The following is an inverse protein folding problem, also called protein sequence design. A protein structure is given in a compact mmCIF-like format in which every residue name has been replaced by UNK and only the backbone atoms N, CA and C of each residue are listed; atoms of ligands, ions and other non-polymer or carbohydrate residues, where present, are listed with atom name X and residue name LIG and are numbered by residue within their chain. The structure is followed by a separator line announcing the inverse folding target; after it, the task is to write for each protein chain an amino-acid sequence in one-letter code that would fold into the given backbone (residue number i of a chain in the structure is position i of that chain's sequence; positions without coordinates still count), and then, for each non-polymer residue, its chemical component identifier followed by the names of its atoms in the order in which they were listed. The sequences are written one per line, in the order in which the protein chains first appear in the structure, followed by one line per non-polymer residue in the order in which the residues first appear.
data_IF_770714529785
#
_entry.id   IF_770714529785
#
_cell.length_a   1.000
_cell.length_b   1.000
_cell.length_c   1.000
_cell.angle_alpha   90.00
_cell.angle_beta   90.00
_cell.angle_gamma   90.00
#
_symmetry.space_group_name_H-M   'P 1'
#
loop_
_entity.id
_entity.type
_entity.pdbx_description
1 polymer ?
#
# COMPACT_ATOMS: atom_id res chain seq x y z
N UNK A 1 -4.26 14.70 -11.11
CA UNK A 1 -4.13 14.60 -9.17
C UNK A 1 -4.51 13.01 -9.42
N UNK A 2 -4.67 12.09 -8.26
CA UNK A 2 -5.11 11.15 -8.29
C UNK A 2 -6.61 10.54 -8.16
N UNK A 3 -7.27 11.69 -7.48
CA UNK A 3 -8.92 11.79 -7.34
C UNK A 3 -9.11 11.90 -9.04
N UNK A 4 -8.63 12.59 -9.50
CA UNK A 4 -9.28 12.14 -11.46
C UNK A 4 -8.71 11.18 -11.99
N UNK A 5 -7.74 10.39 -11.07
CA UNK A 5 -6.81 9.64 -11.74
C UNK A 5 -7.84 7.79 -11.71
N UNK A 6 -8.39 7.94 -10.77
CA UNK A 6 -9.28 6.81 -10.04
C UNK A 6 -10.66 7.15 -9.92
N UNK A 7 -10.94 8.24 -10.67
CA UNK A 7 -12.89 8.75 -11.12
C UNK A 7 -13.22 8.93 -9.78
N UNK A 8 -12.95 9.39 -8.85
CA UNK A 8 -13.46 9.76 -7.20
C UNK A 8 -13.90 10.99 -7.94
N UNK A 9 -15.68 10.66 -7.93
CA UNK A 9 -16.85 12.22 -8.06
C UNK A 9 -17.40 12.73 -7.32
N UNK A 10 -17.78 11.90 -5.76
CA UNK A 10 -17.74 12.18 -4.60
C UNK A 10 -16.74 13.17 -3.81
N UNK A 11 -16.91 14.19 -2.85
CA UNK A 11 -16.54 14.69 -1.84
C UNK A 11 -15.19 14.17 -1.44
N UNK A 12 -13.80 14.96 -1.47
CA UNK A 12 -12.62 14.04 -1.04
C UNK A 12 -12.17 15.45 0.03
N UNK A 13 -11.94 14.92 1.42
CA UNK A 13 -11.41 16.21 2.37
C UNK A 13 -10.16 15.90 2.38
N UNK A 14 -9.15 16.80 2.64
CA UNK A 14 -7.75 16.64 2.67
C UNK A 14 -7.49 16.59 4.27
N UNK A 15 -7.57 15.88 5.25
CA UNK A 15 -7.15 15.51 6.78
C UNK A 15 -5.52 15.74 6.36
N UNK A 16 -4.85 16.31 6.45
CA UNK A 16 -3.28 16.11 5.96
C UNK A 16 -2.80 16.27 7.52
N UNK A 17 -3.87 16.84 8.73
CA UNK A 17 -3.03 17.42 9.78
C UNK A 17 -3.75 15.99 10.77
N UNK A 18 -3.82 14.78 10.15
CA UNK A 18 -4.81 13.82 10.85
C UNK A 18 -5.78 14.15 12.18
N UNK A 19 -6.36 15.46 11.63
CA UNK A 19 -7.74 15.97 12.80
C UNK A 19 -9.07 14.93 12.54
N UNK A 20 -9.32 14.65 11.61
CA UNK A 20 -10.55 13.88 11.59
C UNK A 20 -10.24 12.35 11.97
N UNK A 21 -9.08 12.02 11.52
CA UNK A 21 -8.21 10.36 11.43
C UNK A 21 -8.34 10.18 13.17
N UNK A 22 -8.06 10.93 14.32
CA UNK A 22 -7.68 10.84 15.24
C UNK A 22 -9.16 11.34 15.66
N UNK A 23 -10.04 12.43 15.72
CA UNK A 23 -11.41 12.41 16.10
C UNK A 23 -12.30 10.95 16.09
N UNK A 24 -12.21 10.01 14.83
CA UNK A 24 -12.69 8.70 14.43
C UNK A 24 -11.93 7.86 14.95
N UNK A 25 -10.75 8.20 15.81
CA UNK A 25 -9.95 7.05 16.45
C UNK A 25 -9.34 5.86 15.50
N UNK A 26 -8.99 6.41 14.26
CA UNK A 26 -8.41 5.57 13.26
C UNK A 26 -7.33 4.88 13.35
N UNK A 27 -6.60 3.62 13.36
CA UNK A 27 -5.90 3.61 13.46
C UNK A 27 -5.40 2.10 11.63
N UNK A 28 -6.49 2.28 10.74
CA UNK A 28 -6.40 1.26 9.62
C UNK A 28 -6.90 1.94 8.65
N UNK A 29 -5.97 1.29 7.22
CA UNK A 29 -6.28 1.68 5.92
C UNK A 29 -6.59 0.61 5.22
N UNK A 30 -7.69 0.64 4.45
CA UNK A 30 -8.82 1.58 4.47
C UNK A 30 -9.89 1.70 5.76
N UNK A 31 -10.72 1.88 5.94
CA UNK A 31 -11.60 1.83 6.94
C UNK A 31 -12.83 2.48 6.44
N UNK A 32 -14.05 2.05 6.84
CA UNK A 32 -15.18 2.90 6.19
C UNK A 32 -16.25 2.73 7.50
N UNK A 33 -16.58 3.79 7.66
CA UNK A 33 -18.12 4.22 8.66
C UNK A 33 -19.27 4.62 7.77
N UNK A 34 -20.47 3.92 8.10
CA UNK A 34 -21.74 4.66 7.77
C UNK A 34 -22.39 4.82 8.78
N UNK A 35 -22.67 6.28 8.36
CA UNK A 35 -23.87 7.07 9.58
C UNK A 35 -25.27 7.33 9.02
N UNK A 36 -26.05 7.45 9.97
CA UNK A 36 -27.64 6.78 9.47
C UNK A 36 -28.39 8.30 8.97
N UNK A 37 -29.11 8.61 9.43
CA UNK A 37 -30.30 9.73 9.03
C UNK A 37 -29.95 10.56 10.52
N UNK A 38 -30.06 10.20 12.04
CA UNK A 38 -29.90 10.72 12.67
C UNK A 38 -28.28 10.92 13.00
N UNK A 39 -27.65 11.18 12.30
CA UNK A 39 -26.18 10.96 12.51
C UNK A 39 -25.53 9.94 13.08
N UNK A 40 -25.92 9.00 13.67
CA UNK A 40 -25.32 8.10 14.58
C UNK A 40 -24.25 6.71 13.61
N UNK A 41 -23.15 6.59 13.76
CA UNK A 41 -22.35 5.74 13.11
C UNK A 41 -23.19 3.87 13.67
N UNK A 42 -23.21 3.82 12.47
CA UNK A 42 -24.21 2.60 12.66
C UNK A 42 -23.66 1.67 11.80
N UNK A 43 -22.25 1.63 11.31
CA UNK A 43 -21.75 0.54 10.86
C UNK A 43 -19.92 1.02 10.67
N UNK A 44 -18.94 0.38 11.03
CA UNK A 44 -17.92 0.25 10.81
C UNK A 44 -16.75 -1.20 10.59
N UNK A 45 -16.14 -0.55 9.62
CA UNK A 45 -15.45 -1.90 8.68
C UNK A 45 -13.76 -1.01 8.58
N UNK A 46 -13.03 -2.15 9.25
CA UNK A 46 -11.94 -1.78 9.14
C UNK A 46 -11.57 -3.16 8.08
N UNK A 47 -10.27 -2.64 7.41
CA UNK A 47 -9.64 -3.28 6.20
C UNK A 47 -10.76 -3.15 4.67
N UNK A 48 -9.52 -3.73 3.76
CA UNK A 48 -10.07 -4.01 2.57
C UNK A 48 -10.99 -5.52 2.66
N UNK A 49 -12.51 -4.96 1.79
CA UNK A 49 -13.21 -6.48 1.61
C UNK A 49 -14.33 -5.94 2.47
N UNK A 50 -15.60 -7.05 2.45
CA UNK A 50 -17.03 -7.20 3.02
C UNK A 50 -17.69 -6.28 2.61
N UNK A 51 -17.35 -5.94 0.78
CA UNK A 51 -18.05 -4.90 -0.19
C UNK A 51 -19.80 -5.48 -0.42
N UNK A 52 -20.25 -6.80 -0.07
CA UNK A 52 -21.64 -6.97 -0.15
C UNK A 52 -22.01 -6.92 0.88
N UNK A 53 -21.39 -6.87 2.03
CA UNK A 53 -22.22 -6.34 3.43
C UNK A 53 -22.17 -4.49 3.70
N UNK A 54 -21.38 -4.37 3.70
CA UNK A 54 -21.03 -2.71 3.38
C UNK A 54 -22.22 -2.20 2.42
N UNK A 55 -22.43 -2.79 1.44
CA UNK A 55 -23.48 -2.32 0.38
C UNK A 55 -25.03 -2.85 0.88
N UNK A 56 -25.14 -4.11 1.60
CA UNK A 56 -26.48 -4.45 2.62
C UNK A 56 -26.83 -3.31 3.28
N UNK A 57 -25.70 -3.09 4.13
CA UNK A 57 -26.22 -1.90 5.36
C UNK A 57 -26.28 -0.76 4.72
N UNK A 58 -25.69 -0.27 3.59
CA UNK A 58 -25.98 1.27 2.76
C UNK A 58 -27.85 0.99 2.32
N UNK A 59 -28.13 -0.40 1.76
CA UNK A 59 -29.41 0.04 1.44
C UNK A 59 -30.35 -0.32 2.26
N UNK A 60 -29.99 -0.68 3.44
CA UNK A 60 -31.04 -0.50 5.04
C UNK A 60 -31.03 0.75 5.11
N UNK A 61 -30.08 1.53 5.92
CA UNK A 61 -29.91 2.83 5.94
C UNK A 61 -30.88 3.84 4.70
N UNK A 62 -30.48 3.66 3.41
CA UNK A 62 -31.26 4.29 2.62
C UNK A 62 -32.99 3.92 2.44
N UNK A 63 -33.27 2.60 3.11
CA UNK A 63 -34.84 2.10 2.78
C UNK A 63 -35.38 3.05 4.37
N UNK A 64 -34.61 3.23 5.41
CA UNK A 64 -35.07 3.24 6.87
C UNK A 64 -35.24 5.52 6.25
N UNK A 65 -33.92 5.85 5.60
CA UNK A 65 -33.86 7.52 5.28
C UNK A 65 -35.61 7.57 4.43
N UNK A 66 -35.97 6.99 3.72
CA UNK A 66 -36.59 6.64 2.29
C UNK A 66 -38.41 7.19 3.48
N UNK A 67 -38.38 6.07 4.11
CA UNK A 67 -39.72 5.77 5.16
C UNK A 67 -40.14 6.78 6.11
N UNK A 68 -38.53 7.69 6.61
CA UNK A 68 -38.78 8.40 7.29
C UNK A 68 -39.33 10.10 6.68
N UNK A 69 -38.55 10.22 5.93
CA UNK A 69 -38.20 11.54 4.95
C UNK A 69 -39.44 11.45 3.44
N UNK A 70 -39.98 10.12 3.93
CA UNK A 70 -41.25 9.95 2.42
C UNK A 70 -40.59 10.20 1.06
N UNK A 71 -39.64 9.82 0.93
CA UNK A 71 -39.01 9.83 -0.28
C UNK A 71 -38.94 8.76 -1.26
N UNK A 72 -38.95 8.74 -2.44
CA UNK A 72 -38.66 7.57 -3.06
C UNK A 72 -37.72 7.45 -3.99
N UNK A 73 -37.19 7.33 -3.51
CA UNK A 73 -35.39 7.31 -4.12
C UNK A 73 -35.51 5.78 -4.41
N UNK A 74 -34.89 5.58 -5.69
CA UNK A 74 -34.77 3.99 -6.24
C UNK A 74 -33.25 3.70 -5.43
N UNK A 75 -33.07 2.48 -4.87
CA UNK A 75 -32.44 1.54 -4.30
C UNK A 75 -31.92 0.69 -4.92
N UNK A 76 -30.47 0.75 -4.98
CA UNK A 76 -29.79 -0.18 -6.57
C UNK A 76 -30.33 -2.07 -5.14
N UNK A 77 -31.03 -2.88 -6.22
CA UNK A 77 -31.01 -3.96 -5.46
C UNK A 77 -29.88 -5.03 -5.54
N UNK A 78 -28.83 -4.50 -6.37
CA UNK A 78 -27.15 -5.95 -6.67
C UNK A 78 -26.98 -5.40 -5.57
N UNK A 79 -26.56 -6.41 -4.84
CA UNK A 79 -25.09 -6.58 -3.96
C UNK A 79 -23.90 -6.17 -4.80
N UNK A 80 -23.13 -5.36 -4.95
CA UNK A 80 -21.90 -5.08 -5.67
C UNK A 80 -20.90 -6.14 -4.85
N UNK A 81 -20.42 -6.90 -6.08
CA UNK A 81 -19.30 -7.96 -5.90
C UNK A 81 -18.35 -7.79 -6.61
N UNK A 82 -17.39 -6.82 -6.45
CA UNK A 82 -16.26 -6.58 -7.44
C UNK A 82 -15.21 -7.56 -8.35
N UNK A 83 -15.85 -7.97 -9.22
CA UNK A 83 -14.98 -8.81 -10.45
C UNK A 83 -13.44 -9.21 -9.84
N UNK A 84 -12.66 -8.22 -8.86
CA UNK A 84 -11.29 -8.78 -8.17
C UNK A 84 -11.51 -10.21 -7.71
N UNK A 85 -10.85 -10.96 -8.25
CA UNK A 85 -10.06 -11.98 -7.27
C UNK A 85 -10.02 -11.52 -5.42
N UNK A 86 -10.90 -11.93 -4.34
CA UNK A 86 -10.51 -11.23 -3.45
C UNK A 86 -9.01 -11.55 -2.75
N UNK A 87 -8.02 -10.84 -2.40
CA UNK A 87 -6.88 -11.06 -1.74
C UNK A 87 -7.42 -11.61 -0.64
N UNK A 88 -6.63 -12.86 -0.59
CA UNK A 88 -6.81 -13.87 0.92
C UNK A 88 -5.80 -13.54 1.83
N UNK A 89 -5.82 -12.47 2.36
CA UNK A 89 -5.14 -11.59 3.60
C UNK A 89 -4.75 -13.01 4.49
N UNK A 90 -5.40 -13.63 4.79
CA UNK A 90 -5.09 -15.26 5.39
C UNK A 90 -3.82 -15.80 4.99
N UNK A 91 -3.28 -15.26 3.89
CA UNK A 91 -2.31 -16.37 3.08
C UNK A 91 -1.17 -15.16 2.67
N UNK A 92 -1.24 -14.35 3.43
CA UNK A 92 0.11 -13.16 3.29
C UNK A 92 0.49 -13.07 4.52
N UNK A 93 1.64 -13.30 4.50
CA UNK A 93 2.24 -13.24 6.25
C UNK A 93 3.88 -12.27 6.03
N UNK A 94 4.00 -11.57 4.74
CA UNK A 94 4.73 -10.35 4.77
C UNK A 94 3.84 -9.14 5.58
N UNK A 95 4.10 -8.41 6.48
CA UNK A 95 3.22 -7.25 6.83
C UNK A 95 3.72 -6.20 5.63
N UNK A 96 3.26 -4.89 5.81
CA UNK A 96 3.28 -4.14 5.37
C UNK A 96 5.28 -3.40 5.30
N UNK A 97 6.08 -2.99 4.56
CA UNK A 97 7.60 -2.74 4.65
C UNK A 97 7.73 -1.74 4.42
N UNK A 98 7.60 -0.12 5.75
CA UNK A 98 8.30 0.67 5.24
C UNK A 98 9.92 1.20 5.35
N UNK A 99 10.38 1.85 4.47
CA UNK A 99 11.55 2.22 3.80
C UNK A 99 12.51 3.31 4.96
N UNK A 100 11.48 4.15 5.28
CA UNK A 100 12.26 5.69 5.91
C UNK A 100 11.59 5.08 7.39
N UNK A 101 12.87 5.53 8.09
CA UNK A 101 12.91 5.21 9.63
C UNK A 101 12.37 5.92 10.52
N UNK A 102 11.23 6.95 10.01
CA UNK A 102 10.21 7.37 10.60
C UNK A 102 9.04 6.78 11.33
N UNK A 103 8.84 5.32 9.64
CA UNK A 103 7.98 4.64 10.10
C UNK A 103 8.02 3.41 9.93
N UNK A 104 9.43 2.88 10.36
CA UNK A 104 9.85 1.71 10.50
C UNK A 104 9.80 0.77 11.32
N UNK A 105 9.21 -0.52 11.08
CA UNK A 105 8.95 -1.29 12.18
C UNK A 105 10.30 -2.23 12.45
N UNK A 106 11.35 -1.95 12.13
CA UNK A 106 12.65 -2.79 12.94
C UNK A 106 12.59 -3.39 11.31
N UNK A 107 12.54 -3.49 10.14
CA UNK A 107 12.52 -4.18 8.73
C UNK A 107 13.42 -4.33 8.17
N UNK A 108 14.71 -3.47 8.57
CA UNK A 108 15.59 -3.89 7.45
C UNK A 108 16.78 -4.59 7.84
N UNK A 109 17.48 -5.50 7.55
CA UNK A 109 18.03 -6.69 7.73
C UNK A 109 19.29 -6.23 7.32
N UNK A 110 20.01 -5.12 6.68
CA UNK A 110 21.57 -4.60 6.44
C UNK A 110 21.62 -4.41 8.06
N UNK A 111 23.19 -5.08 8.09
CA UNK A 111 24.01 -4.81 9.52
C UNK A 111 24.06 -3.42 9.53
N UNK A 112 24.45 -2.41 8.68
CA UNK A 112 24.71 -1.27 8.91
C UNK A 112 23.31 -0.48 9.33
N UNK A 113 22.59 -0.90 9.38
CA UNK A 113 20.77 0.01 9.90
C UNK A 113 20.71 1.26 9.50
N UNK A 114 19.64 2.04 10.16
CA UNK A 114 19.42 3.20 9.75
C UNK A 114 20.27 4.01 10.02
N UNK A 115 21.01 5.34 9.41
CA UNK A 115 21.73 6.21 9.82
C UNK A 115 20.84 7.46 9.65
N UNK A 116 19.68 8.20 10.47
CA UNK A 116 19.08 9.34 10.03
C UNK A 116 19.66 10.50 9.59
N UNK A 117 19.08 10.65 8.48
CA UNK A 117 19.59 11.73 7.58
C UNK A 117 21.00 11.87 6.96
N UNK A 118 21.80 10.11 6.89
CA UNK A 118 22.83 10.35 6.38
C UNK A 118 23.23 9.34 4.75
N UNK A 119 23.45 8.97 3.54
CA UNK A 119 23.93 8.24 3.21
C UNK A 119 24.84 7.60 3.88
N UNK A 120 24.56 6.11 3.68
CA UNK A 120 25.09 4.58 3.72
C UNK A 120 25.31 3.98 2.57
N UNK A 121 26.43 3.41 3.07
CA UNK A 121 26.70 2.13 2.10
C UNK A 121 26.22 0.86 2.10
N UNK A 122 25.68 -0.05 1.37
CA UNK A 122 24.74 -1.19 2.24
C UNK A 122 25.38 -2.14 1.63
N UNK A 123 25.53 -3.26 1.59
CA UNK A 123 25.72 -4.60 1.29
C UNK A 123 25.34 -5.47 1.58
N UNK A 124 24.09 -6.45 0.85
CA UNK A 124 23.42 -7.70 0.81
C UNK A 124 24.56 -8.33 2.21
N UNK A 125 23.62 -9.14 2.79
CA UNK A 125 24.51 -10.30 3.86
C UNK A 125 24.55 -11.58 2.96
N UNK A 126 24.86 -12.61 3.17
CA UNK A 126 24.99 -13.59 3.06
C UNK A 126 23.29 -14.49 3.15
N UNK A 127 22.57 -14.56 3.76
CA UNK A 127 21.61 -15.19 4.45
C UNK A 127 20.13 -13.77 4.36
N UNK A 128 19.78 -14.02 3.57
CA UNK A 128 18.09 -12.77 4.26
C UNK A 128 17.12 -13.71 4.53
N UNK A 129 16.63 -12.86 5.40
CA UNK A 129 15.16 -13.45 6.68
C UNK A 129 14.37 -12.92 5.66
N UNK A 130 12.91 -13.55 6.05
CA UNK A 130 11.90 -13.42 5.20
C UNK A 130 11.43 -11.88 6.29
N UNK A 131 10.41 -10.95 5.69
CA UNK A 131 9.77 -9.93 5.85
C UNK A 131 10.64 -8.66 6.16
N UNK A 132 12.34 -8.81 5.98
CA UNK A 132 13.38 -8.29 6.09
C UNK A 132 13.65 -7.55 4.57
N UNK A 133 13.55 -6.28 4.52
CA UNK A 133 14.25 -5.94 3.45
C UNK A 133 16.04 -5.34 3.70
N UNK A 134 16.38 -5.52 2.24
CA UNK A 134 18.14 -5.60 2.26
C UNK A 134 18.04 -4.23 0.93
N UNK A 135 19.31 -3.47 1.30
CA UNK A 135 19.87 -2.73 0.58
C UNK A 135 21.40 -3.02 -0.26
N UNK A 136 21.66 -2.41 -1.52
CA UNK A 136 23.09 -2.30 -1.82
C UNK A 136 23.42 -1.17 -2.78
N UNK A 137 24.43 -0.71 -2.21
CA UNK A 137 24.66 0.45 -2.97
C UNK A 137 24.68 1.45 -1.58
N UNK A 138 24.95 2.94 -2.04
CA UNK A 138 25.02 4.05 -1.48
C UNK A 138 23.54 4.28 -1.60
N UNK A 139 22.67 4.80 -0.22
CA UNK A 139 21.48 5.28 -0.20
C UNK A 139 21.39 6.20 1.03
N UNK A 140 20.53 7.34 0.68
CA UNK A 140 20.11 8.33 1.86
C UNK A 140 19.01 7.90 2.50
N UNK A 141 19.52 7.81 3.58
CA UNK A 141 18.44 7.85 5.15
C UNK A 141 17.72 9.09 5.06
N UNK A 142 16.07 9.10 4.47
CA UNK A 142 15.29 9.77 4.43
C UNK A 142 14.18 9.81 5.68
N UNK A 143 13.54 10.40 6.52
CA UNK A 143 12.71 10.44 7.69
C UNK A 143 11.15 9.33 7.20
N UNK A 144 10.66 9.48 5.60
CA UNK A 144 9.78 8.44 4.78
C UNK A 144 10.22 7.50 3.92
N UNK A 145 11.03 7.76 3.66
CA UNK A 145 11.65 6.79 1.94
C UNK A 145 13.53 6.27 2.11
N UNK A 146 13.88 5.64 1.50
CA UNK A 146 15.29 5.54 1.16
C UNK A 146 15.25 6.31 -0.59
N UNK A 147 16.52 6.82 -0.75
CA UNK A 147 17.24 7.40 -1.55
C UNK A 147 18.22 6.68 -2.21
N UNK A 148 18.39 6.63 -3.43
CA UNK A 148 19.56 5.95 -4.13
C UNK A 148 20.52 6.76 -4.53
N UNK A 149 22.01 6.91 -3.97
CA UNK A 149 22.76 7.75 -4.49
C UNK A 149 23.43 7.46 -5.25
N UNK A 150 23.03 6.56 -6.14
CA UNK A 150 24.05 5.55 -6.78
C UNK A 150 23.30 4.74 -7.41
N UNK A 151 23.71 3.71 -8.68
CA UNK A 151 23.24 2.59 -8.82
C UNK A 151 23.11 1.75 -7.73
N UNK A 152 21.95 0.90 -7.34
CA UNK A 152 21.70 -0.12 -5.99
C UNK A 152 20.64 -1.06 -6.30
N UNK A 153 21.04 -1.23 -5.46
CA UNK A 153 19.57 -3.13 -4.96
C UNK A 153 19.11 -2.76 -3.75
N UNK A 154 18.14 -3.35 -4.25
CA UNK A 154 16.72 -3.63 -3.35
C UNK A 154 16.51 -4.76 -3.40
N UNK A 155 16.55 -5.83 -1.99
CA UNK A 155 16.30 -7.32 -1.70
C UNK A 155 15.11 -7.42 -0.67
N UNK A 156 14.40 -8.11 -0.93
CA UNK A 156 13.16 -8.85 -0.12
C UNK A 156 13.10 -10.09 -0.23
N UNK A 157 12.67 -11.01 0.77
CA UNK A 157 11.90 -12.08 1.09
C UNK A 157 10.78 -11.89 1.53
N UNK A 158 9.47 -12.78 1.04
CA UNK A 158 8.64 -11.88 1.37
C UNK A 158 7.61 -13.42 0.60
N UNK A 159 6.26 -13.25 1.53
CA UNK A 159 5.24 -14.66 1.43
C UNK A 159 3.70 -13.70 0.97
N UNK A 160 4.00 -13.56 -0.06
CA UNK A 160 2.69 -12.97 -0.70
C UNK A 160 2.46 -13.36 -2.37
N UNK A 161 0.96 -13.25 -2.71
CA UNK A 161 1.08 -13.32 -4.21
C UNK A 161 1.32 -12.61 -5.28
N UNK A 162 0.69 -11.08 -4.98
CA UNK A 162 0.87 -9.51 -5.57
C UNK A 162 2.08 -8.98 -4.63
N UNK A 163 3.16 -8.32 -5.07
CA UNK A 163 3.98 -6.82 -4.85
C UNK A 163 3.68 -5.54 -5.58
N UNK A 164 3.48 -5.01 -4.46
CA UNK A 164 3.41 -3.75 -5.21
C UNK A 164 4.72 -2.88 -4.28
N UNK A 165 5.17 -1.63 -5.31
CA UNK A 165 6.17 -0.72 -4.55
C UNK A 165 5.80 0.80 -4.67
N UNK A 166 5.32 1.09 -4.02
CA UNK A 166 5.43 2.81 -3.34
C UNK A 166 6.54 3.50 -3.74
N UNK A 167 7.11 3.97 -5.25
CA UNK A 167 7.88 4.96 -5.28
C UNK A 167 7.93 6.50 -5.72
N UNK A 168 8.78 7.01 -5.93
CA UNK A 168 9.18 8.33 -6.62
C UNK A 168 10.88 8.69 -7.46
N UNK A 169 10.43 9.37 -8.46
CA UNK A 169 11.85 9.99 -8.63
C UNK A 169 11.87 11.35 -9.31
N UNK A 170 12.91 11.96 -9.36
CA UNK A 170 12.64 13.25 -10.41
C UNK A 170 12.76 12.94 -11.15
N UNK A 171 13.60 12.02 -11.32
CA UNK A 171 13.99 12.14 -13.44
C UNK A 171 13.07 10.65 -13.08
N UNK A 172 12.94 10.40 -14.63
CA UNK A 172 12.45 8.51 -15.03
C UNK A 172 13.28 7.89 -14.79
N UNK A 173 13.17 6.94 -14.05
CA UNK A 173 14.46 5.87 -13.28
C UNK A 173 13.87 4.48 -13.75
N UNK A 174 14.06 3.90 -14.38
CA UNK A 174 14.34 2.87 -15.03
C UNK A 174 15.06 1.38 -14.01
N UNK A 175 13.64 0.68 -13.20
CA UNK A 175 14.18 -0.21 -12.42
C UNK A 175 13.66 -1.57 -13.12
N UNK A 176 14.54 -2.84 -12.66
CA UNK A 176 14.78 -3.90 -13.36
C UNK A 176 14.53 -5.19 -11.87
N UNK A 177 13.27 -5.54 -12.26
CA UNK A 177 12.74 -6.37 -11.00
C UNK A 177 12.63 -8.44 -11.50
N UNK A 178 13.87 -8.73 -10.68
CA UNK A 178 13.88 -10.19 -10.61
C UNK A 178 13.07 -10.79 -9.52
N UNK A 179 12.40 -11.75 -9.86
CA UNK A 179 12.16 -13.07 -9.01
C UNK A 179 12.38 -14.09 -8.65
N UNK A 180 12.96 -14.76 -7.65
CA UNK A 180 14.02 -16.09 -7.35
C UNK A 180 15.17 -15.90 -8.70
N UNK A 181 15.70 -15.08 -9.06
CA UNK A 181 16.86 -14.63 -9.76
C UNK A 181 16.90 -14.59 -11.08
N UNK A 182 15.15 -14.72 -11.80
CA UNK A 182 14.94 -14.67 -12.78
C UNK A 182 14.30 -13.09 -13.14
N UNK A 183 14.47 -12.68 -14.22
CA UNK A 183 14.16 -11.35 -14.35
C UNK A 183 12.94 -11.53 -14.99
N UNK A 184 11.86 -10.55 -14.49
CA UNK A 184 10.32 -10.56 -15.09
C UNK A 184 9.95 -9.73 -15.73
N UNK A 185 10.65 -8.06 -15.19
CA UNK A 185 10.00 -6.99 -16.39
C UNK A 185 10.99 -5.64 -15.95
N UNK A 186 11.27 -4.82 -16.50
CA UNK A 186 11.64 -3.42 -16.54
C UNK A 186 10.25 -2.57 -16.20
N UNK A 187 10.54 -1.75 -15.12
CA UNK A 187 9.13 -0.63 -15.73
C UNK A 187 9.67 0.54 -15.36
N UNK A 188 9.40 1.78 -15.25
CA UNK A 188 9.86 3.30 -15.59
C UNK A 188 9.12 3.88 -13.78
N UNK A 189 9.59 4.20 -13.21
CA UNK A 189 9.61 4.67 -11.60
C UNK A 189 9.21 6.58 -12.33
N UNK A 190 8.51 7.23 -11.74
CA UNK A 190 8.66 8.61 -12.06
C UNK A 190 7.76 9.42 -10.78
N UNK A 191 6.64 9.60 -10.91
CA UNK A 191 5.73 10.39 -9.84
C UNK A 191 5.66 9.21 -8.79
N UNK A 192 5.50 9.86 -7.46
CA UNK A 192 5.54 9.40 -6.12
C UNK A 192 3.98 8.63 -6.23
N UNK A 193 3.89 7.28 -6.15
CA UNK A 193 2.96 6.05 -6.67
C UNK A 193 3.06 5.10 -6.31
N UNK A 194 1.69 3.83 -6.39
CA UNK A 194 1.88 2.97 -6.50
C UNK A 194 2.60 2.31 -7.42
N UNK A 195 3.57 1.20 -7.70
CA UNK A 195 3.92 0.52 -8.92
C UNK A 195 3.48 -0.35 -8.79
N UNK A 196 3.01 -1.96 -9.56
CA UNK A 196 2.36 -3.07 -9.22
C UNK A 196 4.06 -3.69 -9.84
N UNK A 197 4.65 -4.44 -9.11
CA UNK A 197 5.77 -4.85 -9.23
C UNK A 197 5.91 -6.71 -9.40
N UNK A 198 5.19 -7.27 -8.66
CA UNK A 198 4.87 -8.80 -9.17
C UNK A 198 3.71 -9.18 -9.16
N UNK A 199 3.31 -10.17 -9.97
CA UNK A 199 1.97 -10.76 -9.67
C UNK A 199 1.88 -12.22 -10.64
N UNK A 200 1.73 -13.22 -9.25
CA UNK A 200 2.01 -14.52 -9.61
C UNK A 200 0.49 -15.52 -9.27
N UNK A 201 0.63 -16.70 -10.02
CA UNK A 201 -1.09 -16.79 -10.12
C UNK A 201 -1.51 -17.72 -8.84
N UNK A 202 -0.34 -17.68 -7.94
CA UNK A 202 -0.60 -18.60 -6.38
C UNK A 202 0.22 -17.72 -5.37
N UNK A 203 -0.47 -17.74 -4.15
CA UNK A 203 0.66 -17.19 -3.02
C UNK A 203 1.72 -18.52 -2.89
N UNK A 204 2.79 -17.54 -2.31
CA UNK A 204 4.26 -18.30 -2.29
C UNK A 204 4.86 -17.33 -1.55
N UNK A 205 6.20 -18.01 -1.28
CA UNK A 205 7.53 -17.46 -0.83
C UNK A 205 8.70 -17.10 -1.80
N UNK A 206 8.80 -15.78 -1.74
CA UNK A 206 9.61 -15.75 -2.96
C UNK A 206 10.55 -14.32 -2.78
N UNK A 207 12.45 -14.78 -3.13
CA UNK A 207 12.98 -13.74 -3.23
C UNK A 207 12.89 -12.56 -4.19
N UNK A 208 12.48 -11.21 -4.47
CA UNK A 208 12.13 -9.68 -4.82
C UNK A 208 13.76 -9.74 -5.20
N UNK A 209 14.33 -9.12 -5.97
CA UNK A 209 15.61 -8.40 -6.10
C UNK A 209 14.84 -7.16 -6.99
N UNK A 210 15.49 -6.16 -7.05
CA UNK A 210 15.14 -4.75 -7.84
C UNK A 210 16.48 -4.14 -7.91
N UNK A 211 16.82 -3.84 -8.91
CA UNK A 211 18.13 -2.79 -9.30
C UNK A 211 17.84 -1.83 -10.36
N UNK A 212 17.88 -0.86 -9.42
CA UNK A 212 17.21 0.70 -9.69
C UNK A 212 18.83 1.88 -9.66
N UNK A 213 18.44 2.56 -10.89
CA UNK A 213 19.57 3.75 -11.20
C UNK A 213 19.52 4.59 -9.45
N UNK A 214 20.06 5.66 -9.88
CA UNK A 214 20.77 6.72 -9.00
C UNK A 214 19.01 7.97 -9.24
N UNK A 215 18.74 8.18 -7.66
CA UNK A 215 17.56 9.05 -7.29
C UNK A 215 15.74 8.44 -6.95
N UNK A 216 16.50 7.19 -7.32
CA UNK A 216 14.89 6.19 -6.87
C UNK A 216 14.69 6.58 -5.33
N UNK A 217 13.34 6.93 -5.06
CA UNK A 217 12.63 7.08 -3.79
C UNK A 217 12.05 5.66 -3.29
N UNK A 218 12.74 5.28 -2.35
CA UNK A 218 11.10 3.92 -2.11
C UNK A 218 10.68 4.04 -0.66
N UNK A 219 9.69 3.75 -0.62
CA UNK A 219 8.16 4.16 0.42
C UNK A 219 7.91 3.30 1.88
N UNK A 220 7.40 2.21 0.57
CA UNK A 220 7.21 1.40 1.40
C UNK A 220 6.52 -0.12 0.05
N UNK A 221 6.76 -1.20 0.90
CA UNK A 221 6.26 -2.67 -0.33
C UNK A 221 4.66 -2.80 0.97
N UNK A 222 3.83 -2.70 -0.47
CA UNK A 222 2.28 -3.68 -0.31
C UNK A 222 2.54 -4.80 -0.40
N UNK A 223 1.43 -5.97 -0.19
CA UNK A 223 1.08 -7.04 -0.25
C UNK A 223 -0.10 -7.69 -0.79
N UNK A 224 -0.19 -8.74 -1.63
CA UNK A 224 -1.73 -8.74 -2.25
C UNK A 224 -2.17 -10.48 -3.02
#
# INVERSE_FOLDING_TARGET
MAVQKYHIDYPVVLDNDYQTWRAYQNRYWPRKYLIDIDGFIVYDHIGEGNYGETESKIQELLKERNAVLKENTEISKGLINPNTSQTDFSKIATPEIYFGYGFSRNQMGNKEGWKPEQTVEYAFPLAMQNNLFYLQGAWKNSHDFMESSGEGKIALKYTAKNVNLVAGSEQPANISIYLDGAMKKTITVHEEGLYPIITEPAYGTHTLEIAVPEGLKAYTFTFG
#
